data_IF_119880948190
#
_entry.id   IF_119880948190
#
_cell.length_a   1.000
_cell.length_b   1.000
_cell.length_c   1.000
_cell.angle_alpha   90.00
_cell.angle_beta   90.00
_cell.angle_gamma   90.00
#
_symmetry.space_group_name_H-M   'P 1'
#
loop_
_entity.id
_entity.type
_entity.pdbx_description
1 polymer ?
#
# COMPACT_ATOMS: atom_id res chain seq x y z
N UNK A 1 3.74 -4.08 21.74
CA UNK A 1 2.96 -4.56 20.92
C UNK A 1 1.78 -5.95 21.05
N UNK A 2 0.46 -5.97 20.73
CA UNK A 2 -0.34 -6.67 21.89
C UNK A 2 -1.52 -7.50 20.78
N UNK A 3 -2.66 -7.84 21.27
CA UNK A 3 -3.42 -8.63 21.05
C UNK A 3 -4.33 -7.33 20.16
N UNK A 4 -4.74 -7.87 18.88
CA UNK A 4 -5.59 -7.17 17.57
C UNK A 4 -7.09 -6.95 17.93
N UNK A 5 -7.42 -5.45 18.30
CA UNK A 5 -8.89 -5.33 18.55
C UNK A 5 -9.93 -6.16 17.75
N UNK A 6 -11.06 -6.85 18.44
CA UNK A 6 -12.22 -7.44 17.84
C UNK A 6 -12.45 -6.78 16.52
N UNK A 7 -13.08 -5.24 16.40
CA UNK A 7 -13.59 -4.53 15.41
C UNK A 7 -12.18 -4.73 14.04
N UNK A 8 -11.16 -4.61 14.62
CA UNK A 8 -9.86 -4.86 13.33
C UNK A 8 -10.06 -6.10 12.95
N UNK A 9 -9.87 -6.87 13.74
CA UNK A 9 -9.77 -8.75 13.81
C UNK A 9 -11.08 -9.23 12.38
N UNK A 10 -11.95 -8.88 12.91
CA UNK A 10 -13.40 -9.09 11.98
C UNK A 10 -12.95 -8.98 10.48
N UNK A 11 -12.01 -7.64 10.15
CA UNK A 11 -11.78 -7.48 8.19
C UNK A 11 -10.79 -8.62 7.91
N UNK A 12 -9.92 -9.28 8.86
CA UNK A 12 -8.73 -10.51 8.38
C UNK A 12 -9.72 -11.30 8.24
N UNK A 13 -11.09 -11.94 9.53
CA UNK A 13 -11.62 -13.04 9.33
C UNK A 13 -12.75 -13.06 8.25
N UNK A 14 -13.44 -12.11 7.51
CA UNK A 14 -14.39 -12.25 6.86
C UNK A 14 -13.68 -11.73 5.19
N UNK A 15 -12.39 -11.37 5.12
CA UNK A 15 -11.93 -11.14 3.61
C UNK A 15 -11.78 -12.54 2.96
N UNK A 16 -12.11 -12.24 1.99
CA UNK A 16 -12.13 -13.39 1.02
C UNK A 16 -11.55 -13.26 -0.31
N UNK A 17 -10.94 -14.07 -1.62
CA UNK A 17 -10.60 -14.10 -2.64
C UNK A 17 -11.08 -12.77 -3.71
N UNK A 18 -12.96 -12.82 -3.36
CA UNK A 18 -13.47 -12.22 -4.16
C UNK A 18 -14.04 -11.09 -3.60
N UNK A 19 -13.96 -11.29 -2.12
CA UNK A 19 -13.95 -9.67 -1.44
C UNK A 19 -12.94 -8.92 -0.39
N UNK A 20 -11.71 -8.24 -1.04
CA UNK A 20 -10.90 -7.60 -0.29
C UNK A 20 -11.42 -6.90 0.55
N UNK A 21 -10.85 -6.40 1.91
CA UNK A 21 -11.68 -5.81 2.66
C UNK A 21 -10.35 -4.62 3.71
N UNK A 22 -9.35 -3.92 2.64
CA UNK A 22 -8.46 -2.99 2.60
C UNK A 22 -9.38 -1.76 1.97
N UNK A 23 -8.76 -0.83 2.52
CA UNK A 23 -9.26 0.47 1.77
C UNK A 23 -8.17 1.36 1.09
N UNK A 24 -8.75 2.22 -0.22
CA UNK A 24 -7.83 2.29 -0.82
C UNK A 24 -7.99 4.02 -1.31
N UNK A 25 -7.20 4.93 -1.71
CA UNK A 25 -7.29 6.71 -1.77
C UNK A 25 -6.69 6.45 -2.94
N UNK A 26 -7.39 7.00 -4.32
CA UNK A 26 -6.66 8.02 -5.66
C UNK A 26 -6.71 9.67 -4.90
N UNK A 27 -5.13 9.75 -5.43
CA UNK A 27 -5.33 10.94 -4.98
C UNK A 27 -4.38 11.92 -6.33
N UNK A 28 -4.74 12.81 -7.06
CA UNK A 28 -4.37 13.56 -8.07
C UNK A 28 -4.06 14.73 -7.76
N UNK A 29 -2.72 15.14 -8.41
CA UNK A 29 -1.94 15.98 -8.15
C UNK A 29 -1.46 16.61 -9.72
N UNK A 30 -1.74 17.98 -9.66
CA UNK A 30 -0.56 18.54 -10.69
C UNK A 30 0.30 19.03 -10.45
N UNK A 31 1.44 18.73 -11.50
CA UNK A 31 2.32 19.09 -11.35
C UNK A 31 2.89 20.95 -11.34
N UNK A 32 3.69 21.21 -10.24
CA UNK A 32 4.01 22.72 -9.90
C UNK A 32 4.40 22.78 -11.98
N UNK A 33 4.47 24.56 -11.93
CA UNK A 33 4.52 25.64 -13.36
C UNK A 33 6.54 24.90 -13.20
N UNK A 34 7.20 24.86 -12.66
CA UNK A 34 9.06 24.94 -13.05
C UNK A 34 9.25 23.20 -12.48
N UNK A 35 8.71 22.24 -12.65
CA UNK A 35 9.21 21.31 -12.31
C UNK A 35 8.68 19.77 -13.29
N UNK A 36 9.55 18.71 -13.74
CA UNK A 36 9.04 18.07 -14.36
C UNK A 36 8.67 16.44 -14.07
N UNK A 37 7.96 15.88 -14.68
CA UNK A 37 8.47 14.17 -14.05
C UNK A 37 9.13 13.29 -13.60
N UNK A 38 10.84 13.54 -14.62
CA UNK A 38 11.94 13.70 -13.75
C UNK A 38 11.97 14.17 -12.30
N UNK A 39 11.39 15.17 -11.79
CA UNK A 39 11.69 15.59 -10.42
C UNK A 39 11.06 14.65 -9.72
N UNK A 40 9.82 14.91 -9.47
CA UNK A 40 8.86 13.78 -8.67
C UNK A 40 9.48 12.47 -9.12
N UNK A 41 10.07 11.59 -10.05
CA UNK A 41 10.79 10.49 -9.55
C UNK A 41 12.19 10.55 -8.92
N UNK A 42 12.70 11.75 -8.88
CA UNK A 42 13.68 12.21 -8.37
C UNK A 42 13.35 12.31 -6.85
N UNK A 43 12.51 12.80 -6.38
CA UNK A 43 11.81 13.35 -5.17
C UNK A 43 11.43 11.78 -4.35
N UNK A 44 11.06 10.88 -5.19
CA UNK A 44 10.38 9.32 -4.90
C UNK A 44 11.80 8.55 -4.36
N UNK A 45 12.72 8.71 -5.58
CA UNK A 45 14.03 7.81 -5.11
C UNK A 45 14.47 8.41 -3.71
N UNK A 46 14.53 9.72 -3.40
CA UNK A 46 15.46 10.36 -2.61
C UNK A 46 14.32 10.03 -1.48
N UNK A 47 12.94 9.80 -1.16
CA UNK A 47 12.11 9.91 -0.01
C UNK A 47 12.21 8.51 0.35
N UNK A 48 12.37 7.62 -1.05
CA UNK A 48 12.60 5.80 -0.36
C UNK A 48 14.14 5.52 -0.01
N UNK A 49 14.28 6.07 -0.19
CA UNK A 49 16.34 6.09 0.36
C UNK A 49 16.24 6.89 1.79
N UNK A 50 15.49 7.28 1.94
CA UNK A 50 15.56 7.79 3.41
C UNK A 50 14.90 7.05 4.42
N UNK A 51 14.25 6.41 3.93
CA UNK A 51 13.51 4.53 4.73
C UNK A 51 12.92 5.32 6.30
N UNK A 52 12.81 6.04 6.07
CA UNK A 52 12.06 6.89 7.92
C UNK A 52 10.47 6.63 7.46
N UNK A 53 9.95 5.60 8.27
CA UNK A 53 8.19 4.90 8.20
C UNK A 53 7.87 4.62 9.24
N UNK A 54 6.58 5.49 9.27
CA UNK A 54 6.30 5.77 11.01
C UNK A 54 6.00 4.32 11.27
N UNK A 55 6.05 3.91 12.21
CA UNK A 55 6.22 2.79 13.69
C UNK A 55 4.73 1.88 13.07
N UNK A 56 3.66 2.91 12.83
CA UNK A 56 2.21 2.12 12.31
C UNK A 56 1.59 1.29 11.15
N UNK A 57 3.15 1.91 10.13
CA UNK A 57 3.21 1.32 8.72
C UNK A 57 4.37 -0.07 9.21
N UNK A 58 4.61 -0.11 10.36
CA UNK A 58 5.62 -1.54 10.40
C UNK A 58 5.13 -2.93 11.11
N UNK A 59 3.49 -2.69 11.09
CA UNK A 59 3.01 -3.86 11.92
C UNK A 59 1.99 -4.76 11.06
N UNK A 60 2.37 -5.90 11.48
CA UNK A 60 1.50 -7.42 10.19
C UNK A 60 0.67 -7.92 11.18
N UNK A 61 -0.05 -8.18 11.12
CA UNK A 61 -0.77 -9.44 11.33
C UNK A 61 -0.12 -10.78 11.90
N UNK A 62 -0.47 -11.27 12.86
CA UNK A 62 0.37 -12.49 13.41
C UNK A 62 -0.97 -13.65 13.52
N UNK A 63 -0.58 -14.91 13.62
CA UNK A 63 -1.42 -16.30 14.12
C UNK A 63 -1.07 -15.98 15.32
N UNK A 64 -2.02 -15.96 16.31
CA UNK A 64 -1.15 -16.30 18.03
C UNK A 64 -2.70 -17.48 18.43
N UNK A 65 -2.04 -18.41 19.32
CA UNK A 65 -3.01 -19.27 20.07
C UNK A 65 -3.74 -20.19 18.21
N UNK A 66 -3.62 -20.32 17.71
CA UNK A 66 -3.77 -20.95 16.08
C UNK A 66 -5.42 -20.76 16.18
N UNK A 67 -5.60 -19.61 16.34
CA UNK A 67 -7.27 -19.22 16.20
C UNK A 67 -7.71 -18.05 15.28
N UNK A 68 -6.16 -17.57 14.37
CA UNK A 68 -6.45 -16.81 13.57
C UNK A 68 -5.55 -15.43 13.53
N UNK A 69 -5.48 -14.42 12.47
CA UNK A 69 -4.47 -13.55 12.70
C UNK A 69 -5.07 -12.24 14.13
N UNK A 70 -5.21 -12.88 15.46
CA UNK A 70 -5.62 -12.13 16.43
C UNK A 70 -4.68 -11.43 17.13
N UNK A 71 -3.18 -11.11 16.28
CA UNK A 71 -2.22 -9.98 17.17
C UNK A 71 -1.74 -9.44 16.26
N UNK A 72 -1.11 -8.16 16.38
CA UNK A 72 0.17 -7.43 15.61
C UNK A 72 1.67 -7.64 16.31
N UNK A 73 2.36 -8.04 14.92
CA UNK A 73 3.54 -7.85 15.39
C UNK A 73 4.38 -6.70 14.73
N UNK A 74 5.81 -6.28 15.12
CA UNK A 74 6.75 -5.17 14.65
C UNK A 74 7.22 -6.06 13.33
N UNK A 75 7.25 -5.11 11.80
CA UNK A 75 8.45 -5.57 11.33
C UNK A 75 9.61 -5.11 11.33
N UNK A 76 10.78 -5.85 11.88
CA UNK A 76 11.95 -5.25 11.60
C UNK A 76 12.56 -4.86 10.60
N UNK A 77 12.20 -5.96 9.36
CA UNK A 77 12.93 -5.74 8.07
C UNK A 77 11.69 -5.20 7.27
N UNK A 78 10.75 -4.22 7.17
CA UNK A 78 10.42 -3.83 6.28
C UNK A 78 11.30 -3.40 4.64
N UNK A 79 10.88 -4.18 3.97
CA UNK A 79 11.13 -3.97 2.85
C UNK A 79 10.44 -2.81 1.52
N UNK A 80 10.68 -1.54 1.54
CA UNK A 80 10.26 -0.63 1.66
C UNK A 80 9.71 -1.07 -0.36
N UNK A 81 10.41 -1.83 -1.13
CA UNK A 81 10.40 -1.61 -1.99
C UNK A 81 9.21 -2.49 -2.96
N UNK A 82 9.06 -3.53 -1.87
CA UNK A 82 7.56 -4.18 -1.78
C UNK A 82 6.46 -3.43 -1.60
N UNK A 83 6.29 -2.38 -1.00
CA UNK A 83 5.03 -1.69 -0.44
C UNK A 83 5.02 -0.41 -1.16
N UNK A 84 6.28 0.37 -1.94
CA UNK A 84 5.58 1.54 -2.74
C UNK A 84 6.40 0.86 -3.88
N UNK A 85 5.17 1.71 -5.15
CA UNK A 85 6.13 0.94 -6.49
C UNK A 85 5.43 2.49 -7.79
N UNK A 86 6.65 2.43 -8.36
CA UNK A 86 6.19 3.28 -9.11
C UNK A 86 5.88 2.53 -10.38
N UNK A 87 4.61 3.39 -11.16
CA UNK A 87 3.75 2.83 -12.17
C UNK A 87 3.61 3.82 -13.30
N UNK A 88 3.27 3.34 -14.55
CA UNK A 88 2.97 4.50 -15.64
C UNK A 88 1.45 4.14 -15.72
N UNK A 89 0.99 4.86 -16.08
CA UNK A 89 -0.66 5.18 -16.82
C UNK A 89 -0.13 4.77 -18.78
N UNK A 90 -0.97 3.61 -18.77
CA UNK A 90 -0.47 3.31 -20.46
C UNK A 90 -0.86 4.34 -21.32
N UNK A 91 -0.50 4.59 -22.87
CA UNK A 91 -0.97 5.20 -23.47
C UNK A 91 -2.78 5.37 -23.82
N UNK A 92 -3.53 6.24 -24.03
CA UNK A 92 -3.25 7.77 -23.76
C UNK A 92 -3.13 8.33 -22.75
N UNK A 93 -3.47 7.88 -21.55
CA UNK A 93 -3.11 8.17 -20.49
C UNK A 93 -4.03 9.50 -19.77
N UNK A 94 -5.34 8.68 -20.15
CA UNK A 94 -6.45 9.47 -19.52
C UNK A 94 -7.10 8.97 -18.54
N UNK A 95 -7.80 9.73 -17.65
CA UNK A 95 -8.30 8.98 -16.63
C UNK A 95 -9.14 7.37 -16.72
N UNK A 96 -9.36 7.33 -17.58
CA UNK A 96 -9.89 5.71 -18.05
C UNK A 96 -9.01 4.73 -17.67
N UNK A 97 -7.89 5.07 -18.09
CA UNK A 97 -6.54 4.20 -18.23
C UNK A 97 -6.31 4.17 -16.89
N UNK A 98 -6.07 5.53 -16.16
CA UNK A 98 -5.80 5.18 -14.33
C UNK A 98 -6.70 4.65 -14.27
N UNK A 99 -7.93 4.93 -14.05
CA UNK A 99 -8.98 4.09 -12.97
C UNK A 99 -9.31 2.77 -13.61
N UNK A 100 -8.83 1.96 -14.68
CA UNK A 100 -8.51 0.65 -15.13
C UNK A 100 -7.48 -0.05 -14.19
N UNK A 101 -6.05 0.62 -14.23
CA UNK A 101 -5.16 0.77 -13.25
C UNK A 101 -5.44 0.65 -11.62
N UNK A 102 -5.59 1.48 -11.19
CA UNK A 102 -6.36 1.68 -10.24
C UNK A 102 -7.42 0.47 -9.74
N UNK A 103 -8.72 0.04 -10.30
CA UNK A 103 -9.15 -1.20 -10.39
C UNK A 103 -8.32 -2.58 -10.50
N UNK A 104 -7.55 -2.59 -10.81
CA UNK A 104 -6.58 -3.99 -10.79
C UNK A 104 -5.68 -3.65 -9.63
N UNK A 105 -5.63 -2.88 -8.76
CA UNK A 105 -4.50 -2.82 -7.79
C UNK A 105 -5.26 -2.74 -6.67
N UNK A 106 -6.23 -2.30 -6.40
CA UNK A 106 -7.68 -1.92 -5.46
C UNK A 106 -8.05 -3.70 -5.23
N UNK A 107 -8.19 -4.58 -6.64
CA UNK A 107 -8.75 -5.97 -6.62
C UNK A 107 -7.81 -7.08 -5.85
N UNK A 108 -6.32 -6.46 -5.61
CA UNK A 108 -5.76 -7.63 -5.49
C UNK A 108 -5.52 -7.59 -3.77
N UNK A 109 -5.85 -8.60 -3.02
CA UNK A 109 -5.06 -9.15 -2.37
C UNK A 109 -4.09 -8.77 -1.58
N UNK A 110 -3.72 -8.10 -0.12
CA UNK A 110 -2.47 -7.50 0.61
C UNK A 110 -1.82 -8.72 1.15
N UNK A 111 -0.47 -9.03 1.28
CA UNK A 111 -0.18 -10.02 1.38
C UNK A 111 0.08 -10.15 3.08
N UNK A 112 -0.78 -10.80 3.91
CA UNK A 112 -0.27 -11.07 5.15
C UNK A 112 0.76 -11.25 6.14
N UNK A 113 1.69 -12.00 5.18
CA UNK A 113 3.26 -11.59 6.13
C UNK A 113 3.88 -10.46 6.02
N UNK A 114 3.25 -9.59 5.58
CA UNK A 114 3.51 -7.95 5.66
C UNK A 114 3.04 -7.21 5.87
N UNK A 115 3.53 -5.94 6.54
CA UNK A 115 2.38 -4.40 6.48
C UNK A 115 1.53 -4.84 5.67
N UNK A 116 0.26 -4.33 6.39
CA UNK A 116 -1.02 -4.21 5.07
C UNK A 116 -1.27 -2.81 4.34
N UNK A 117 -0.46 -2.67 3.75
CA UNK A 117 -0.39 -1.45 2.82
C UNK A 117 0.48 -1.61 1.60
N UNK A 118 -0.19 -0.52 1.04
CA UNK A 118 0.98 -0.44 -0.32
C UNK A 118 0.48 1.00 -1.22
N UNK A 119 1.45 1.25 -1.31
CA UNK A 119 1.60 3.18 -1.98
C UNK A 119 2.09 2.81 -3.80
N UNK A 120 1.21 3.69 -4.56
CA UNK A 120 1.73 3.28 -5.92
C UNK A 120 1.71 5.25 -6.28
N UNK A 121 3.01 5.42 -6.99
CA UNK A 121 3.62 6.75 -7.65
C UNK A 121 2.87 6.04 -8.55
N UNK A 122 1.91 6.83 -9.49
CA UNK A 122 1.23 6.50 -10.98
C UNK A 122 1.97 7.74 -11.49
N UNK A 123 2.28 7.65 -12.88
CA UNK A 123 2.69 8.59 -13.61
C UNK A 123 1.90 8.90 -15.01
N UNK A 124 2.17 9.58 -16.08
CA UNK A 124 2.09 9.17 -17.24
C UNK A 124 0.59 9.82 -17.86
#
# INVERSE_FOLDING_TARGET
MGIMPVTDSVFLLAETRSKPLHVGGLQLFKLPEDASIGDISRLFDEAMAFGDVDPRLRIRPIHRFGVGPLAWVADEQLDLEYHVRHSAVPRPGRIRELLALVSRLHGSLLDRNRPLWEGHLIEG
#
